data_IF_272735762530
#
_entry.id   IF_272735762530
#
_cell.length_a   1.000
_cell.length_b   1.000
_cell.length_c   1.000
_cell.angle_alpha   90.00
_cell.angle_beta   90.00
_cell.angle_gamma   90.00
#
_symmetry.space_group_name_H-M   'P 1'
#
loop_
_entity.id
_entity.type
_entity.pdbx_description
1 polymer ?
#
# COMPACT_ATOMS: atom_id res chain seq x y z
N UNK A 1 40.98 -41.53 -57.23
CA UNK A 1 40.27 -41.94 -56.04
C UNK A 1 38.49 -41.57 -56.43
N UNK A 2 37.57 -42.09 -56.61
CA UNK A 2 35.83 -41.62 -56.68
C UNK A 2 35.20 -40.56 -56.14
N UNK A 3 34.79 -39.72 -56.85
CA UNK A 3 33.97 -38.66 -56.47
C UNK A 3 32.70 -39.46 -55.76
N UNK A 4 32.25 -39.25 -54.29
CA UNK A 4 31.12 -39.87 -53.80
C UNK A 4 30.00 -39.22 -54.00
N UNK A 5 29.15 -39.10 -54.70
CA UNK A 5 27.77 -38.50 -54.81
C UNK A 5 26.63 -38.24 -53.77
N UNK A 6 26.62 -39.65 -52.60
CA UNK A 6 25.76 -39.55 -51.63
C UNK A 6 26.49 -39.48 -50.21
N UNK A 7 25.31 -38.90 -49.40
CA UNK A 7 25.40 -39.36 -47.71
C UNK A 7 26.00 -40.63 -47.25
N UNK A 8 25.16 -41.19 -48.00
CA UNK A 8 24.89 -42.44 -47.37
C UNK A 8 26.46 -43.28 -48.03
N UNK A 9 27.41 -42.89 -49.41
CA UNK A 9 28.64 -43.00 -49.72
C UNK A 9 30.03 -42.70 -49.05
N UNK A 10 29.57 -41.48 -47.83
CA UNK A 10 30.42 -41.25 -46.94
C UNK A 10 30.29 -42.22 -45.50
N UNK A 11 29.07 -42.73 -45.48
CA UNK A 11 28.65 -43.17 -43.97
C UNK A 11 29.69 -44.95 -43.91
N UNK A 12 29.03 -45.32 -45.31
CA UNK A 12 29.38 -46.77 -45.55
C UNK A 12 30.90 -46.90 -45.68
N UNK A 13 32.41 -45.71 -45.58
CA UNK A 13 33.29 -45.73 -46.02
C UNK A 13 33.98 -45.46 -44.56
N UNK A 14 34.22 -46.00 -43.50
CA UNK A 14 34.55 -46.26 -42.41
C UNK A 14 35.17 -46.87 -42.46
N UNK A 15 36.79 -46.31 -43.51
CA UNK A 15 37.90 -47.41 -43.39
C UNK A 15 38.96 -47.22 -41.77
N UNK A 16 38.37 -46.13 -41.03
CA UNK A 16 39.05 -46.37 -39.75
C UNK A 16 37.75 -46.84 -38.89
N UNK A 17 36.91 -47.44 -39.05
CA UNK A 17 35.65 -47.77 -37.84
C UNK A 17 35.67 -47.11 -36.82
N UNK A 18 35.74 -45.72 -36.85
CA UNK A 18 35.25 -44.76 -35.75
C UNK A 18 34.00 -44.22 -35.74
N UNK A 19 32.98 -44.91 -36.49
CA UNK A 19 31.27 -44.98 -36.42
C UNK A 19 31.14 -45.80 -35.40
N UNK A 20 31.83 -47.06 -35.52
CA UNK A 20 31.80 -48.26 -34.16
C UNK A 20 32.18 -47.79 -32.81
N UNK A 21 31.69 -46.89 -32.11
CA UNK A 21 32.00 -46.94 -30.66
C UNK A 21 30.75 -47.85 -30.00
N UNK A 22 32.03 -48.96 -29.46
CA UNK A 22 31.22 -49.76 -28.63
C UNK A 22 31.15 -48.86 -26.88
N UNK A 23 30.12 -48.75 -26.23
CA UNK A 23 30.02 -48.37 -24.86
C UNK A 23 30.68 -48.85 -23.98
N UNK A 24 31.74 -47.74 -23.44
CA UNK A 24 32.58 -48.20 -22.52
C UNK A 24 31.83 -47.96 -21.66
N UNK A 25 31.21 -49.77 -20.65
CA UNK A 25 31.09 -50.13 -20.02
C UNK A 25 32.21 -49.00 -18.30
N UNK A 26 31.65 -48.21 -18.02
CA UNK A 26 32.56 -47.64 -16.64
C UNK A 26 31.96 -47.94 -15.43
N UNK A 27 32.55 -49.00 -14.76
CA UNK A 27 32.04 -49.74 -13.50
C UNK A 27 32.40 -48.30 -12.87
N UNK A 28 31.40 -47.58 -12.72
CA UNK A 28 31.27 -46.16 -11.96
C UNK A 28 30.59 -46.54 -10.10
N UNK A 29 31.65 -46.97 -9.54
CA UNK A 29 31.63 -47.16 -8.18
C UNK A 29 30.89 -45.79 -7.90
N UNK A 30 29.78 -46.48 -6.74
CA UNK A 30 28.85 -45.48 -6.36
C UNK A 30 28.94 -44.57 -5.47
N UNK A 31 28.64 -43.65 -5.48
CA UNK A 31 28.66 -42.35 -4.49
C UNK A 31 29.10 -43.17 -3.37
N UNK A 32 28.50 -43.89 -2.35
CA UNK A 32 29.00 -44.18 -0.99
C UNK A 32 29.78 -44.87 -0.92
N UNK A 33 30.35 -45.91 -2.15
CA UNK A 33 31.63 -46.90 -2.24
C UNK A 33 32.95 -45.93 -2.16
N UNK A 34 32.68 -44.42 -2.77
CA UNK A 34 33.95 -43.78 -3.07
C UNK A 34 34.36 -43.46 -1.40
N UNK A 35 32.79 -43.12 -0.58
CA UNK A 35 32.98 -42.52 0.35
C UNK A 35 33.56 -43.25 1.60
N UNK A 36 33.14 -44.84 1.64
CA UNK A 36 33.27 -45.65 2.58
C UNK A 36 35.21 -46.21 1.60
N UNK A 37 35.62 -46.08 0.97
CA UNK A 37 36.94 -46.26 0.38
C UNK A 37 37.52 -45.17 1.34
N UNK A 38 37.02 -43.89 1.18
CA UNK A 38 37.60 -42.88 1.41
C UNK A 38 37.98 -42.91 3.09
N UNK A 39 37.05 -43.42 3.67
CA UNK A 39 37.32 -43.46 5.22
C UNK A 39 38.11 -44.72 5.76
N UNK A 40 38.16 -45.26 4.62
CA UNK A 40 38.97 -46.98 5.25
C UNK A 40 40.49 -46.09 5.24
N UNK A 41 40.94 -45.19 4.37
CA UNK A 41 42.21 -44.66 4.07
C UNK A 41 42.05 -43.93 4.99
N UNK A 42 41.52 -43.02 6.02
CA UNK A 42 41.67 -42.78 7.47
C UNK A 42 41.88 -43.58 8.35
N UNK A 43 40.77 -44.70 8.53
CA UNK A 43 40.81 -45.86 9.21
C UNK A 43 42.79 -46.17 9.47
N UNK A 44 43.15 -46.83 8.18
CA UNK A 44 44.33 -47.31 8.05
C UNK A 44 45.57 -46.55 8.63
N UNK A 45 45.36 -44.99 8.32
CA UNK A 45 46.17 -43.78 8.72
C UNK A 45 45.99 -43.97 10.14
N UNK A 46 45.10 -44.02 10.85
CA UNK A 46 45.01 -44.29 12.53
C UNK A 46 45.84 -45.75 12.94
N UNK A 47 45.43 -46.22 12.58
CA UNK A 47 45.89 -48.16 13.03
C UNK A 47 47.78 -48.12 12.32
N UNK A 48 48.45 -47.66 11.91
CA UNK A 48 49.61 -47.14 11.46
C UNK A 48 50.08 -46.07 12.61
N UNK A 49 49.41 -45.07 12.88
CA UNK A 49 49.97 -44.07 13.56
C UNK A 49 49.43 -43.97 15.10
N UNK A 50 48.45 -44.71 15.11
CA UNK A 50 47.74 -44.59 16.84
C UNK A 50 47.32 -43.46 17.34
N UNK A 51 47.12 -42.49 16.08
CA UNK A 51 46.74 -40.85 16.30
C UNK A 51 45.78 -40.22 15.17
N UNK A 52 45.03 -39.54 15.25
CA UNK A 52 44.26 -38.57 14.50
C UNK A 52 45.29 -37.76 12.87
N UNK A 53 45.06 -37.67 12.29
CA UNK A 53 45.65 -36.77 11.20
C UNK A 53 45.82 -35.52 11.27
N UNK A 54 47.05 -34.92 11.69
CA UNK A 54 47.26 -33.42 11.89
C UNK A 54 47.49 -32.43 10.48
N UNK A 55 47.40 -31.26 10.62
CA UNK A 55 47.67 -30.19 9.91
C UNK A 55 49.27 -30.00 9.49
N UNK A 56 49.74 -31.46 9.80
CA UNK A 56 51.53 -30.83 9.52
C UNK A 56 52.03 -31.45 8.40
N UNK A 57 51.40 -31.92 7.80
CA UNK A 57 51.78 -32.53 6.47
C UNK A 57 50.34 -32.43 5.12
N UNK A 58 50.77 -32.52 3.96
CA UNK A 58 49.76 -32.23 3.03
C UNK A 58 48.98 -33.38 2.36
N UNK A 59 49.56 -34.25 3.11
CA UNK A 59 48.75 -35.82 2.98
C UNK A 59 47.65 -35.67 4.19
N UNK A 60 48.28 -35.88 5.52
CA UNK A 60 47.63 -35.92 6.14
C UNK A 60 46.97 -34.49 6.15
N UNK A 61 46.83 -33.43 6.12
CA UNK A 61 45.93 -32.67 5.99
C UNK A 61 44.69 -32.82 5.03
N UNK A 62 44.75 -33.64 3.97
CA UNK A 62 43.87 -33.96 3.20
C UNK A 62 42.88 -34.92 3.72
N UNK A 63 43.66 -35.69 4.36
CA UNK A 63 42.71 -36.82 5.75
C UNK A 63 41.84 -35.96 6.56
N UNK A 64 42.45 -35.23 7.91
CA UNK A 64 41.88 -34.06 7.93
C UNK A 64 40.66 -33.27 7.38
N UNK A 65 40.89 -32.97 6.11
CA UNK A 65 40.24 -32.21 6.10
C UNK A 65 38.76 -32.55 5.38
N UNK A 66 39.14 -34.18 5.24
CA UNK A 66 38.19 -35.33 4.76
C UNK A 66 37.11 -35.47 5.85
N UNK A 67 37.66 -36.02 7.11
CA UNK A 67 37.46 -36.28 8.74
C UNK A 67 36.15 -35.42 9.23
N UNK A 68 36.59 -34.15 8.79
CA UNK A 68 35.89 -32.61 9.59
C UNK A 68 34.81 -33.23 8.64
N UNK A 69 35.00 -32.87 7.35
CA UNK A 69 34.07 -32.51 6.57
C UNK A 69 32.74 -34.20 6.73
N UNK A 70 33.41 -35.05 6.96
CA UNK A 70 32.51 -36.39 7.37
C UNK A 70 31.80 -36.10 8.52
N UNK A 71 32.10 -35.53 9.57
CA UNK A 71 31.29 -34.97 11.31
C UNK A 71 30.54 -34.59 10.66
N UNK A 72 30.69 -33.25 9.72
CA UNK A 72 29.84 -32.39 9.84
C UNK A 72 28.25 -32.67 8.97
N UNK A 73 28.47 -33.70 8.21
CA UNK A 73 27.10 -34.17 7.66
C UNK A 73 26.52 -35.38 8.23
N UNK A 74 25.35 -35.13 8.75
CA UNK A 74 24.84 -36.36 9.89
C UNK A 74 24.60 -37.68 9.06
N UNK A 75 24.01 -37.25 7.43
CA UNK A 75 24.01 -38.60 6.61
C UNK A 75 24.97 -39.54 6.18
N UNK A 76 25.66 -38.26 5.88
CA UNK A 76 27.20 -39.29 5.82
C UNK A 76 27.86 -40.00 7.07
N UNK A 77 27.97 -39.64 7.84
CA UNK A 77 28.25 -40.26 9.61
C UNK A 77 27.50 -41.67 9.91
N UNK A 78 25.94 -41.28 9.52
CA UNK A 78 24.96 -42.36 9.65
C UNK A 78 25.67 -43.95 8.38
N UNK A 79 25.61 -43.70 7.17
CA UNK A 79 26.61 -44.72 6.52
C UNK A 79 27.92 -45.30 7.13
N UNK A 80 28.47 -44.63 7.34
CA UNK A 80 29.43 -45.13 7.84
C UNK A 80 29.67 -45.26 9.46
N UNK A 81 29.34 -45.12 9.90
CA UNK A 81 28.99 -45.75 11.63
C UNK A 81 29.57 -47.36 11.12
N UNK A 82 28.78 -48.03 10.53
CA UNK A 82 29.49 -49.49 10.46
C UNK A 82 30.62 -49.85 10.34
N UNK A 83 31.45 -48.80 9.70
CA UNK A 83 32.54 -48.85 9.18
C UNK A 83 33.59 -48.17 10.49
N UNK A 84 33.34 -47.50 11.47
CA UNK A 84 33.63 -46.70 11.96
C UNK A 84 34.87 -47.55 13.61
N UNK A 85 35.50 -48.62 13.20
CA UNK A 85 36.47 -49.29 13.89
C UNK A 85 37.03 -48.37 14.89
N UNK A 86 37.19 -47.27 15.01
CA UNK A 86 37.89 -46.53 16.44
C UNK A 86 37.39 -45.25 16.44
N UNK A 87 35.76 -44.93 16.31
CA UNK A 87 34.96 -44.28 16.78
C UNK A 87 35.38 -43.37 16.37
N UNK A 88 35.94 -42.50 15.45
CA UNK A 88 36.35 -41.54 14.60
C UNK A 88 35.20 -40.44 14.39
N UNK A 89 34.20 -40.97 14.11
CA UNK A 89 32.95 -39.84 13.75
C UNK A 89 31.97 -39.48 15.19
N UNK A 90 32.21 -40.06 16.29
CA UNK A 90 31.40 -39.68 17.57
C UNK A 90 32.67 -39.50 18.53
N UNK A 91 32.89 -37.93 18.26
CA UNK A 91 33.36 -36.97 19.08
C UNK A 91 32.32 -36.78 20.04
N UNK A 92 32.29 -37.57 21.08
CA UNK A 92 30.88 -36.78 22.52
C UNK A 92 31.91 -35.98 22.99
N UNK A 93 31.81 -34.53 22.81
CA UNK A 93 32.65 -33.95 23.47
C UNK A 93 31.56 -33.70 24.78
N UNK A 94 32.35 -34.19 25.92
CA UNK A 94 31.54 -34.20 27.55
C UNK A 94 30.96 -32.57 27.21
N UNK A 95 29.66 -32.65 27.79
CA UNK A 95 29.40 -31.16 27.71
C UNK A 95 29.29 -30.94 29.00
N UNK A 96 30.59 -29.69 29.17
CA UNK A 96 30.98 -29.32 30.71
C UNK A 96 29.56 -28.65 31.48
N UNK A 97 28.95 -27.74 30.57
CA UNK A 97 27.69 -26.78 31.22
C UNK A 97 27.00 -26.39 30.04
N UNK A 98 25.62 -26.31 30.85
CA UNK A 98 24.63 -25.40 29.99
C UNK A 98 25.04 -24.47 29.34
N UNK A 99 26.20 -23.45 29.73
CA UNK A 99 26.61 -22.11 29.22
C UNK A 99 26.67 -22.62 27.26
N UNK A 100 27.61 -24.00 27.37
CA UNK A 100 28.41 -24.30 26.35
C UNK A 100 27.49 -25.23 25.47
N UNK A 101 26.04 -25.14 25.86
CA UNK A 101 25.41 -25.82 24.95
C UNK A 101 24.53 -24.14 24.60
N UNK A 102 24.52 -23.21 24.88
CA UNK A 102 23.54 -21.92 24.66
C UNK A 102 24.30 -21.10 23.75
N UNK A 103 25.57 -21.22 23.48
CA UNK A 103 26.48 -20.79 22.92
C UNK A 103 27.05 -21.46 21.56
N UNK A 104 27.04 -22.39 21.54
CA UNK A 104 26.60 -23.50 20.37
C UNK A 104 25.50 -23.26 19.54
N UNK A 105 24.92 -22.19 18.81
CA UNK A 105 23.95 -21.77 18.32
C UNK A 105 24.72 -21.76 16.81
N UNK A 106 24.98 -23.07 16.19
CA UNK A 106 25.55 -22.61 15.07
C UNK A 106 24.34 -22.76 13.80
N UNK A 107 23.41 -22.76 14.48
CA UNK A 107 21.73 -22.48 13.27
C UNK A 107 21.06 -21.30 13.63
N UNK A 108 21.91 -20.45 14.60
CA UNK A 108 21.37 -18.87 14.96
C UNK A 108 19.80 -19.01 15.03
N UNK A 109 19.69 -20.13 16.02
CA UNK A 109 17.84 -19.97 16.52
C UNK A 109 17.36 -19.40 17.82
N UNK A 110 18.48 -19.20 18.55
CA UNK A 110 18.43 -18.31 19.88
C UNK A 110 18.57 -17.19 19.92
N UNK A 111 19.75 -16.47 18.46
CA UNK A 111 19.23 -15.21 18.80
C UNK A 111 17.96 -14.47 18.24
N UNK A 112 17.79 -13.81 19.27
CA UNK A 112 16.12 -13.21 19.83
C UNK A 112 16.07 -11.66 18.93
N UNK A 113 17.29 -11.10 18.63
CA UNK A 113 17.23 -9.63 18.09
C UNK A 113 16.71 -10.09 16.78
N UNK A 114 16.59 -10.70 15.46
CA UNK A 114 15.85 -10.98 14.29
C UNK A 114 14.39 -10.56 14.90
N UNK A 115 13.76 -11.74 16.06
CA UNK A 115 12.50 -12.12 16.27
C UNK A 115 12.14 -10.59 17.24
N UNK A 116 12.83 -9.44 17.33
CA UNK A 116 11.94 -8.37 18.03
C UNK A 116 11.38 -7.62 17.18
N UNK A 117 11.92 -8.17 15.93
CA UNK A 117 11.76 -6.87 14.50
C UNK A 117 10.45 -7.21 13.98
N UNK A 118 10.26 -8.19 14.15
CA UNK A 118 8.09 -8.70 13.78
C UNK A 118 7.78 -8.10 14.55
N UNK A 119 7.86 -7.24 15.94
CA UNK A 119 7.00 -6.78 16.40
C UNK A 119 7.11 -5.19 16.36
N UNK A 120 8.29 -4.79 15.43
CA UNK A 120 8.29 -3.65 15.29
C UNK A 120 7.82 -3.31 13.39
N UNK A 121 6.65 -2.69 13.32
CA UNK A 121 5.87 -2.17 12.03
C UNK A 121 6.39 -0.85 11.45
N UNK A 122 7.63 -1.09 10.28
CA UNK A 122 8.41 -0.22 9.45
C UNK A 122 7.58 0.63 8.23
N UNK A 123 6.49 -0.49 7.81
CA UNK A 123 5.60 0.79 6.65
C UNK A 123 4.56 1.00 7.07
N UNK A 124 4.20 1.05 8.36
CA UNK A 124 2.96 1.04 8.64
C UNK A 124 2.88 2.62 9.92
N UNK A 125 1.63 3.57 9.49
CA UNK A 125 1.54 4.70 10.14
C UNK A 125 1.15 4.07 11.92
N UNK A 126 2.37 4.80 12.82
CA UNK A 126 1.89 4.44 14.19
C UNK A 126 0.86 4.68 14.89
N UNK A 127 0.03 3.94 15.75
CA UNK A 127 -1.18 4.32 16.21
C UNK A 127 -1.60 5.57 16.65
N UNK A 128 0.01 6.46 17.25
CA UNK A 128 -0.37 8.05 17.57
C UNK A 128 -0.55 8.54 16.90
N UNK A 129 0.12 8.95 14.94
CA UNK A 129 -0.01 9.07 13.97
C UNK A 129 -1.59 8.99 13.34
N UNK A 130 -1.89 7.87 13.26
CA UNK A 130 -3.38 7.58 12.90
C UNK A 130 -4.54 8.40 14.07
N UNK A 131 -4.21 8.32 15.28
CA UNK A 131 -5.32 9.00 16.31
C UNK A 131 -4.93 10.54 15.60
N UNK A 132 -3.62 11.36 15.85
CA UNK A 132 -3.72 12.47 15.19
C UNK A 132 -4.82 12.71 13.64
N UNK A 133 -4.60 12.45 13.23
CA UNK A 133 -5.64 12.30 11.54
C UNK A 133 -6.82 12.24 11.71
N UNK A 134 -7.27 11.21 12.48
CA UNK A 134 -8.37 11.10 13.31
C UNK A 134 -9.06 12.35 14.32
N UNK A 135 -8.22 12.99 14.86
CA UNK A 135 -8.30 13.94 15.82
C UNK A 135 -8.72 15.20 14.91
N UNK A 136 -8.12 15.91 13.65
CA UNK A 136 -7.98 16.55 13.17
C UNK A 136 -9.72 16.34 12.41
N UNK A 137 -9.99 15.34 11.99
CA UNK A 137 -11.72 15.89 11.51
C UNK A 137 -12.59 15.74 12.30
N UNK A 138 -12.47 15.28 13.23
CA UNK A 138 -13.47 15.91 14.48
C UNK A 138 -14.16 16.86 14.73
N UNK A 139 -14.93 17.15 14.89
CA UNK A 139 -15.98 18.38 15.07
C UNK A 139 -15.16 18.90 16.09
N UNK A 140 -14.23 20.22 16.77
CA UNK A 140 -13.85 21.14 17.91
C UNK A 140 -15.28 22.31 18.32
N UNK A 141 -15.27 22.09 19.60
CA UNK A 141 -16.11 23.45 19.94
C UNK A 141 -15.67 24.57 19.55
N UNK A 142 -16.26 25.69 18.87
CA UNK A 142 -15.79 27.37 18.91
C UNK A 142 -15.67 27.99 20.26
N UNK A 143 -14.87 28.81 20.06
CA UNK A 143 -14.94 30.18 21.40
C UNK A 143 -16.56 30.78 20.92
N UNK A 144 -17.13 30.70 21.51
CA UNK A 144 -18.29 31.86 22.12
C UNK A 144 -18.26 33.28 20.67
N UNK A 145 -17.27 34.24 20.99
CA UNK A 145 -16.86 35.21 20.31
C UNK A 145 -16.32 34.75 19.06
N UNK A 146 -15.65 33.81 18.10
CA UNK A 146 -15.86 33.48 17.36
C UNK A 146 -17.54 33.37 16.34
N UNK A 147 -17.97 32.41 16.98
CA UNK A 147 -18.95 31.84 16.84
C UNK A 147 -20.18 33.03 17.00
N UNK A 148 -20.40 33.84 17.25
CA UNK A 148 -21.65 34.85 17.80
C UNK A 148 -21.89 35.67 15.72
N UNK A 149 -20.83 35.85 14.99
CA UNK A 149 -21.42 36.36 13.46
C UNK A 149 -22.12 35.46 13.12
N UNK A 150 -21.73 33.86 12.90
CA UNK A 150 -22.48 32.68 12.27
C UNK A 150 -23.59 32.55 12.76
N UNK A 151 -23.83 32.39 14.68
CA UNK A 151 -25.34 32.25 14.96
C UNK A 151 -26.10 33.24 14.83
N UNK A 152 -25.95 34.63 14.36
CA UNK A 152 -26.39 35.44 13.51
C UNK A 152 -27.03 35.40 12.30
N UNK A 153 -26.60 34.69 11.84
CA UNK A 153 -26.69 34.32 10.14
C UNK A 153 -27.59 32.87 10.23
N UNK A 154 -27.60 31.93 11.25
CA UNK A 154 -28.08 30.80 11.10
C UNK A 154 -29.42 30.98 11.50
N UNK A 155 -29.47 32.12 12.91
CA UNK A 155 -30.92 32.62 13.58
C UNK A 155 -32.15 33.04 11.84
N UNK A 156 -31.20 33.91 11.07
CA UNK A 156 -31.24 34.40 10.01
C UNK A 156 -32.18 33.35 8.93
N UNK A 157 -31.18 32.02 9.03
CA UNK A 157 -31.64 31.30 7.92
C UNK A 157 -32.77 30.57 8.40
N UNK A 158 -33.01 30.12 9.72
CA UNK A 158 -33.79 29.81 10.23
C UNK A 158 -35.40 30.14 10.10
N UNK A 159 -34.94 31.41 9.95
CA UNK A 159 -36.63 32.14 10.03
C UNK A 159 -37.04 32.49 8.17
N UNK A 160 -36.04 32.27 7.46
CA UNK A 160 -36.29 32.44 6.08
C UNK A 160 -36.47 31.06 5.44
N UNK A 161 -36.34 29.91 6.36
CA UNK A 161 -36.67 28.66 6.25
C UNK A 161 -38.28 28.39 6.56
N UNK A 162 -38.20 29.01 7.93
CA UNK A 162 -39.60 28.71 7.96
C UNK A 162 -40.87 30.06 7.44
N UNK A 163 -40.55 31.40 7.18
CA UNK A 163 -41.28 31.79 5.91
C UNK A 163 -41.03 31.43 4.68
N UNK A 164 -40.26 30.54 4.03
CA UNK A 164 -40.85 29.57 2.86
C UNK A 164 -39.55 30.22 1.88
N UNK A 165 -38.90 31.51 2.00
CA UNK A 165 -38.21 32.20 1.47
C UNK A 165 -37.09 31.46 0.74
N UNK A 166 -36.45 30.43 1.59
CA UNK A 166 -35.47 29.22 1.63
C UNK A 166 -36.29 28.13 1.83
N UNK A 167 -35.63 27.06 0.79
CA UNK A 167 -36.82 25.56 0.62
C UNK A 167 -34.87 24.36 0.73
N UNK A 168 -35.56 23.42 1.37
CA UNK A 168 -34.77 22.29 1.24
C UNK A 168 -34.79 21.55 0.37
N UNK A 169 -33.74 21.45 -0.71
CA UNK A 169 -33.57 20.53 -1.80
C UNK A 169 -32.57 19.65 -1.87
N UNK A 170 -33.33 18.34 -2.20
CA UNK A 170 -32.10 16.98 -1.75
C UNK A 170 -31.21 17.44 -2.43
N UNK A 171 -29.62 16.46 -1.78
CA UNK A 171 -28.55 16.49 -2.26
C UNK A 171 -28.14 15.16 -3.24
N UNK A 172 -28.43 15.64 -4.86
CA UNK A 172 -28.44 14.92 -5.22
C UNK A 172 -26.81 14.25 -6.29
N UNK A 173 -26.38 15.37 -6.19
CA UNK A 173 -24.79 15.03 -6.79
C UNK A 173 -23.18 15.66 -6.16
N UNK A 174 -22.92 14.29 -5.64
CA UNK A 174 -22.05 14.45 -4.49
C UNK A 174 -20.40 15.41 -4.94
N UNK A 175 -20.41 15.87 -6.40
CA UNK A 175 -19.07 16.46 -6.78
C UNK A 175 -19.11 17.89 -7.09
N UNK A 176 -20.65 18.25 -7.73
CA UNK A 176 -20.59 19.61 -8.19
C UNK A 176 -21.44 20.37 -7.27
N UNK A 177 -22.58 20.08 -6.03
CA UNK A 177 -23.42 20.50 -5.99
C UNK A 177 -23.06 21.44 -4.30
N UNK A 178 -21.42 21.82 -3.94
CA UNK A 178 -21.13 21.89 -2.95
C UNK A 178 -20.05 22.93 -3.03
N UNK A 179 -20.69 23.88 -2.92
CA UNK A 179 -19.67 25.47 -2.82
C UNK A 179 -19.60 26.30 -2.10
N UNK A 180 -18.47 27.15 -1.71
CA UNK A 180 -18.29 28.16 -0.40
C UNK A 180 -19.44 29.68 -0.55
N UNK A 181 -19.60 29.58 0.75
CA UNK A 181 -20.66 30.53 1.20
C UNK A 181 -21.97 29.81 1.33
N UNK A 182 -22.45 28.19 0.88
CA UNK A 182 -23.48 28.15 1.20
C UNK A 182 -23.78 27.06 2.56
N UNK A 183 -25.09 27.19 2.82
CA UNK A 183 -25.80 26.78 3.68
C UNK A 183 -25.98 25.01 3.12
N UNK A 184 -26.10 23.74 4.52
CA UNK A 184 -26.45 22.29 4.06
C UNK A 184 -27.10 22.37 5.44
N UNK A 185 -27.92 20.79 5.12
CA UNK A 185 -28.20 20.49 6.59
C UNK A 185 -27.75 18.98 6.32
N UNK A 186 -26.92 18.44 7.92
CA UNK A 186 -26.87 16.71 7.55
C UNK A 186 -26.85 16.51 8.82
N UNK A 187 -27.61 14.79 8.91
CA UNK A 187 -28.29 14.79 10.24
C UNK A 187 -29.00 15.66 10.92
N UNK A 188 -29.78 16.72 10.65
CA UNK A 188 -30.89 17.50 11.14
C UNK A 188 -29.93 18.62 11.61
N UNK A 189 -28.62 18.56 11.01
CA UNK A 189 -28.43 19.65 11.88
C UNK A 189 -27.58 20.92 10.71
N UNK A 190 -27.78 22.39 11.03
CA UNK A 190 -27.93 23.01 10.00
C UNK A 190 -26.00 23.95 10.38
N UNK A 191 -25.36 23.70 8.66
CA UNK A 191 -24.16 23.78 8.61
C UNK A 191 -23.53 25.15 7.53
N UNK A 192 -22.47 25.74 7.53
CA UNK A 192 -22.28 26.67 6.71
C UNK A 192 -20.66 26.38 6.07
N UNK A 193 -20.50 26.26 4.96
CA UNK A 193 -19.61 25.88 4.68
C UNK A 193 -18.43 27.10 3.98
N UNK A 194 -17.53 27.38 4.92
CA UNK A 194 -16.75 28.64 5.45
C UNK A 194 -16.13 28.33 3.34
N UNK A 195 -14.77 27.15 3.93
CA UNK A 195 -14.08 27.78 2.63
C UNK A 195 -14.54 25.81 2.11
N UNK A 196 -14.04 25.25 0.69
CA UNK A 196 -14.61 24.48 0.73
C UNK A 196 -13.17 23.69 -0.35
N UNK A 197 -12.02 24.00 0.20
CA UNK A 197 -10.89 23.99 0.28
C UNK A 197 -9.73 23.42 -1.19
N UNK A 198 -10.55 24.09 -2.15
CA UNK A 198 -10.32 23.51 -4.01
C UNK A 198 -8.81 23.60 -4.06
N UNK A 199 -8.19 22.52 -3.91
CA UNK A 199 -6.63 22.30 -4.14
C UNK A 199 -7.25 21.02 -5.06
N UNK A 200 -7.29 21.93 -6.72
CA UNK A 200 -7.14 20.95 -7.39
C UNK A 200 -5.89 19.89 -7.75
N UNK A 201 -6.17 18.48 -7.18
CA UNK A 201 -5.05 17.48 -7.46
C UNK A 201 -5.35 16.88 -9.06
N UNK A 202 -4.35 16.99 -9.28
CA UNK A 202 -4.14 15.81 -10.81
C UNK A 202 -4.36 14.41 -10.57
N UNK A 203 -4.88 13.90 -10.35
CA UNK A 203 -4.85 12.26 -10.24
C UNK A 203 -4.84 11.39 -11.88
N UNK A 204 -4.11 11.38 -12.84
CA UNK A 204 -4.35 10.86 -14.11
C UNK A 204 -4.69 12.15 -15.12
N UNK A 205 -5.21 11.56 -15.54
CA UNK A 205 -6.31 12.35 -17.01
C UNK A 205 -7.42 13.35 -15.80
N UNK A 206 -7.69 12.93 -14.78
CA UNK A 206 -8.38 13.53 -14.14
C UNK A 206 -8.24 14.85 -13.52
N UNK A 207 -8.74 15.89 -13.22
CA UNK A 207 -8.79 16.41 -12.21
C UNK A 207 -9.83 16.20 -10.87
N UNK A 208 -9.13 15.97 -9.53
CA UNK A 208 -10.40 15.84 -8.54
C UNK A 208 -10.41 17.10 -7.44
N UNK A 209 -11.23 17.04 -6.98
CA UNK A 209 -11.79 17.97 -6.04
C UNK A 209 -11.49 17.06 -4.81
N UNK A 210 -10.57 17.57 -3.65
CA UNK A 210 -10.02 16.98 -2.34
C UNK A 210 -9.22 17.57 -1.42
N UNK A 211 -9.89 18.56 -1.13
CA UNK A 211 -9.58 19.60 -0.40
C UNK A 211 -9.97 19.25 1.14
N UNK A 212 -9.09 20.04 2.24
CA UNK A 212 -10.13 19.95 3.47
C UNK A 212 -10.72 21.27 3.60
N UNK A 213 -12.39 21.73 3.94
CA UNK A 213 -13.07 22.32 3.98
C UNK A 213 -12.94 22.88 5.23
N UNK A 214 -13.55 23.70 5.41
CA UNK A 214 -14.07 24.35 6.68
C UNK A 214 -15.25 24.70 6.54
N UNK A 215 -15.68 24.02 7.92
CA UNK A 215 -17.55 24.32 8.00
C UNK A 215 -17.37 24.79 9.49
N UNK A 216 -18.90 25.69 9.70
CA UNK A 216 -19.39 25.71 11.02
C UNK A 216 -20.40 25.12 10.95
N UNK A 217 -21.31 24.61 12.38
CA UNK A 217 -22.40 23.93 12.71
C UNK A 217 -23.13 24.92 13.35
N UNK A 218 -24.59 24.64 13.47
CA UNK A 218 -25.38 26.11 14.13
C UNK A 218 -24.71 25.42 15.72
N UNK A 219 -24.46 24.44 15.93
CA UNK A 219 -24.34 23.96 17.14
C UNK A 219 -22.84 24.97 17.69
N UNK A 220 -22.26 25.41 17.41
CA UNK A 220 -21.18 25.99 17.67
C UNK A 220 -19.71 25.17 17.25
N UNK A 221 -20.16 23.98 16.82
CA UNK A 221 -18.85 23.28 16.32
C UNK A 221 -17.97 23.79 14.81
N UNK A 222 -16.52 23.31 14.71
CA UNK A 222 -16.04 23.52 13.61
C UNK A 222 -15.35 22.08 13.25
N UNK A 223 -15.77 21.83 12.06
CA UNK A 223 -14.94 20.63 11.42
C UNK A 223 -14.03 20.96 10.35
N UNK A 224 -13.15 20.07 10.06
CA UNK A 224 -12.50 20.23 8.96
C UNK A 224 -12.40 19.00 8.34
N UNK A 225 -13.19 18.65 7.90
CA UNK A 225 -13.50 16.82 6.93
C UNK A 225 -12.81 17.43 5.59
N UNK A 226 -12.96 16.18 4.73
CA UNK A 226 -12.52 16.40 3.51
C UNK A 226 -13.72 16.47 2.44
N UNK A 227 -13.40 17.20 1.63
CA UNK A 227 -15.03 17.43 0.70
C UNK A 227 -15.59 16.54 0.70
N UNK A 228 -14.91 15.21 0.50
CA UNK A 228 -15.53 13.84 -0.45
C UNK A 228 -16.05 13.26 0.71
N UNK A 229 -15.85 13.69 1.94
CA UNK A 229 -16.79 13.09 3.01
C UNK A 229 -17.70 13.70 3.47
N UNK A 230 -17.61 14.86 3.65
CA UNK A 230 -18.73 15.69 3.58
C UNK A 230 -19.75 15.84 2.39
N UNK A 231 -19.58 15.55 1.07
CA UNK A 231 -20.20 15.33 -0.06
C UNK A 231 -21.18 13.97 0.15
N UNK A 232 -20.34 12.67 0.82
CA UNK A 232 -20.72 11.42 0.99
C UNK A 232 -22.00 11.44 2.23
N UNK A 233 -21.45 11.95 3.46
CA UNK A 233 -22.42 12.73 4.29
C UNK A 233 -24.02 13.23 3.89
N UNK A 234 -23.88 14.11 3.16
CA UNK A 234 -24.74 14.99 2.53
C UNK A 234 -25.63 14.22 1.58
N UNK A 235 -24.90 13.08 1.03
CA UNK A 235 -25.43 12.23 -0.09
C UNK A 235 -26.34 11.42 0.59
N UNK A 236 -26.00 10.70 2.25
CA UNK A 236 -26.63 9.65 2.74
C UNK A 236 -27.81 10.43 3.18
N UNK A 237 -28.00 11.54 3.91
CA UNK A 237 -28.77 11.89 4.82
C UNK A 237 -28.77 13.41 5.10
N UNK A 238 -28.51 13.94 4.00
CA UNK A 238 -28.11 15.73 4.08
C UNK A 238 -29.26 16.60 2.71
N UNK A 239 -29.71 18.02 2.85
CA UNK A 239 -30.13 18.46 1.98
C UNK A 239 -29.33 19.86 1.83
N UNK A 240 -29.61 20.27 0.86
CA UNK A 240 -28.86 22.13 0.33
C UNK A 240 -30.04 22.74 0.87
N UNK A 241 -29.81 23.87 1.56
CA UNK A 241 -30.98 25.08 1.66
C UNK A 241 -30.66 25.99 0.41
N UNK A 242 -31.63 26.13 -0.13
CA UNK A 242 -31.36 26.84 -1.23
C UNK A 242 -31.22 28.40 -0.62
N UNK A 243 -30.58 29.33 -1.80
CA UNK A 243 -30.29 30.08 -1.79
C UNK A 243 -31.78 31.32 -1.62
N UNK A 244 -32.02 32.83 -1.52
CA UNK A 244 -33.17 33.10 -1.34
C UNK A 244 -33.44 33.93 -3.08
N UNK A 245 -34.74 33.91 -3.43
CA UNK A 245 -34.87 34.33 -4.68
C UNK A 245 -33.96 35.52 -5.42
N UNK A 246 -33.63 36.20 -4.78
CA UNK A 246 -32.41 37.30 -4.90
C UNK A 246 -31.46 37.22 -5.54
N UNK A 247 -30.49 36.13 -4.86
CA UNK A 247 -29.19 35.38 -4.70
C UNK A 247 -29.40 34.30 -5.82
N UNK A 248 -30.23 33.70 -5.65
CA UNK A 248 -30.75 33.14 -7.05
C UNK A 248 -31.22 33.49 -8.27
N UNK A 249 -31.62 34.96 -8.71
CA UNK A 249 -31.43 35.73 -9.60
C UNK A 249 -30.06 36.44 -9.75
N UNK A 250 -29.40 36.49 -8.62
CA UNK A 250 -27.69 36.93 -9.41
C UNK A 250 -26.79 36.06 -10.15
N UNK A 251 -27.24 34.55 -9.17
CA UNK A 251 -26.42 33.50 -9.96
C UNK A 251 -26.63 33.17 -11.29
N UNK A 252 -28.36 33.18 -11.41
CA UNK A 252 -28.37 32.97 -13.00
C UNK A 252 -28.28 34.13 -14.02
N UNK A 253 -28.01 35.57 -13.67
CA UNK A 253 -27.41 36.59 -14.38
C UNK A 253 -25.98 35.97 -14.45
N UNK A 254 -24.64 35.78 -13.17
CA UNK A 254 -23.67 35.29 -13.56
C UNK A 254 -23.38 34.11 -14.74
N UNK A 255 -23.97 33.08 -14.45
CA UNK A 255 -24.45 31.86 -15.10
C UNK A 255 -24.91 32.09 -16.52
N UNK A 256 -25.40 33.25 -16.51
CA UNK A 256 -26.05 33.20 -18.20
C UNK A 256 -24.67 33.90 -19.09
N UNK A 257 -23.91 34.40 -18.38
CA UNK A 257 -22.90 35.11 -18.96
C UNK A 257 -23.58 36.92 -19.13
N UNK A 258 -24.47 37.24 -18.30
CA UNK A 258 -25.23 38.29 -18.57
C UNK A 258 -24.81 39.84 -18.33
N UNK A 259 -23.93 38.75 -16.97
CA UNK A 259 -23.61 40.32 -16.16
C UNK A 259 -22.06 39.65 -15.41
N UNK A 260 -20.66 40.77 -15.48
CA UNK A 260 -19.71 40.41 -14.94
C UNK A 260 -19.31 41.55 -14.19
N UNK A 261 -18.36 40.67 -13.40
CA UNK A 261 -17.98 41.79 -12.23
C UNK A 261 -17.38 43.25 -12.52
N UNK A 262 -16.77 42.98 -13.98
CA UNK A 262 -16.25 44.64 -14.43
C UNK A 262 -17.51 45.23 -15.00
N UNK A 263 -18.87 45.18 -15.07
CA UNK A 263 -19.62 45.64 -15.57
C UNK A 263 -20.31 46.75 -14.72
N UNK A 264 -20.38 47.79 -14.52
CA UNK A 264 -20.79 48.82 -14.36
C UNK A 264 -22.45 49.07 -14.46
N UNK A 265 -23.20 49.16 -13.10
CA UNK A 265 -24.41 49.50 -13.35
C UNK A 265 -24.69 51.02 -13.76
N UNK A 266 -25.25 51.04 -15.00
CA UNK A 266 -25.49 52.04 -15.88
C UNK A 266 -26.76 52.94 -15.42
N UNK A 267 -27.84 52.37 -14.93
CA UNK A 267 -29.11 52.95 -14.65
C UNK A 267 -30.20 52.00 -14.38
N UNK A 268 -31.30 52.61 -14.31
CA UNK A 268 -32.53 51.61 -14.26
C UNK A 268 -33.17 52.01 -15.64
N UNK A 269 -34.26 50.49 -16.10
CA UNK A 269 -35.13 50.84 -17.45
C UNK A 269 -36.18 50.28 -16.02
N UNK A 270 -36.94 50.99 -16.67
CA UNK A 270 -38.32 51.56 -15.99
C UNK A 270 -39.10 50.47 -17.34
N UNK A 271 -39.48 49.63 -17.19
CA UNK A 271 -41.15 49.10 -17.97
C UNK A 271 -41.98 48.94 -17.30
N UNK A 272 -43.17 50.01 -17.94
CA UNK A 272 -44.19 50.67 -17.47
C UNK A 272 -45.23 49.46 -18.36
N UNK A 273 -46.10 48.58 -17.55
CA UNK A 273 -47.28 47.85 -18.06
C UNK A 273 -48.67 49.00 -17.88
N UNK A 274 -49.39 49.13 -18.73
CA UNK A 274 -50.67 49.90 -18.88
C UNK A 274 -51.65 49.26 -17.86
N UNK A 275 -52.18 49.87 -17.11
CA UNK A 275 -53.23 49.43 -15.98
C UNK A 275 -54.70 49.83 -16.89
N UNK A 276 -54.59 50.08 -17.81
CA UNK A 276 -56.08 49.83 -18.77
C UNK A 276 -56.93 48.85 -18.79
N UNK A 277 -58.20 49.06 -18.75
CA UNK A 277 -59.03 48.13 -19.06
C UNK A 277 -59.90 48.31 -20.28
N UNK A 278 -58.85 49.13 -21.24
CA UNK A 278 -59.49 49.06 -22.52
C UNK A 278 -58.97 47.30 -23.15
N UNK A 279 -60.09 46.85 -24.01
CA UNK A 279 -59.90 45.48 -24.80
C UNK A 279 -58.23 45.74 -25.21
N UNK A 280 -58.09 46.78 -26.22
CA UNK A 280 -57.46 46.84 -27.50
C UNK A 280 -56.19 47.24 -27.09
N UNK A 281 -55.83 47.16 -25.38
CA UNK A 281 -54.60 47.71 -24.82
C UNK A 281 -54.22 46.63 -23.95
N UNK A 282 -55.16 46.01 -23.72
CA UNK A 282 -54.93 44.71 -22.50
C UNK A 282 -54.89 43.80 -23.23
N UNK A 283 -54.71 43.71 -24.47
CA UNK A 283 -54.83 42.25 -25.33
C UNK A 283 -53.30 42.37 -25.85
N UNK A 284 -52.49 43.41 -25.53
CA UNK A 284 -51.23 43.55 -26.56
C UNK A 284 -50.31 42.35 -25.53
N UNK A 285 -49.99 41.35 -25.93
CA UNK A 285 -49.23 40.60 -24.80
C UNK A 285 -47.46 40.94 -24.95
N UNK A 286 -46.78 40.95 -24.17
CA UNK A 286 -45.71 41.41 -23.71
C UNK A 286 -44.25 40.50 -24.80
#
# INVERSE_FOLDING_TARGET
>A
MSKKKTLEDIFNDDAFGILDSKPKNSNVKSEDERLIESFQEINAFFEKNNREPEATNVSEFKLLSRLKALRHDANKVEILKTYDTHNLLNTKEEIKSVAEILNDDDLGILDTDETLSIFKLQHVKSASERAETDFTARRKAMSNKDFAPYETQFKKVHKELREGKRKLKEFKDVEQNLYKGNYYVVDGILLYLEDDGLQKRKLGDSERKDGRTTIIFENGTKSNMYYRSLSKSLYNNGSIVSDTDKESEDELFKNAHIVSEEDVQTGWIYVLRSKSTNPEIASIED
#
